data_IF_560442839768
#
_entry.id   IF_560442839768
#
_cell.length_a   1.000
_cell.length_b   1.000
_cell.length_c   1.000
_cell.angle_alpha   90.00
_cell.angle_beta   90.00
_cell.angle_gamma   90.00
#
_symmetry.space_group_name_H-M   'P 1'
#
loop_
_entity.id
_entity.type
_entity.pdbx_description
1 polymer ?
#
# COMPACT_ATOMS: atom_id res chain seq x y z
N UNK A 1 -12.42 13.94 -8.42
CA UNK A 1 -13.05 12.43 -7.24
C UNK A 1 -11.76 12.62 -6.41
N UNK A 2 -12.72 12.80 -5.10
CA UNK A 2 -11.95 12.51 -3.74
C UNK A 2 -10.76 11.19 -3.88
N UNK A 3 -9.53 11.55 -3.70
CA UNK A 3 -8.47 10.89 -3.13
C UNK A 3 -8.66 9.96 -2.04
N UNK A 4 -9.91 10.32 -1.12
CA UNK A 4 -10.60 9.62 -0.22
C UNK A 4 -11.04 7.92 -0.34
N UNK A 5 -11.76 8.26 -1.71
CA UNK A 5 -12.76 7.37 -2.45
C UNK A 5 -12.29 6.42 -3.15
N UNK A 6 -11.10 6.47 -4.11
CA UNK A 6 -10.10 5.84 -4.54
C UNK A 6 -9.30 4.82 -3.45
N UNK A 7 -8.53 5.80 -2.26
CA UNK A 7 -7.93 4.89 -1.12
C UNK A 7 -8.89 3.91 -0.24
N UNK A 8 -10.16 4.48 -0.33
CA UNK A 8 -11.24 3.39 0.44
C UNK A 8 -11.38 2.28 -0.54
N UNK A 9 -12.19 2.52 -2.07
CA UNK A 9 -11.72 1.33 -2.82
C UNK A 9 -10.22 0.58 -3.16
N UNK A 10 -9.51 1.19 -3.38
CA UNK A 10 -8.21 0.64 -3.30
C UNK A 10 -7.95 -0.60 -1.67
N UNK A 11 -7.99 0.14 -0.72
CA UNK A 11 -8.02 -0.63 0.69
C UNK A 11 -9.26 -2.12 0.62
N UNK A 12 -9.76 -1.97 0.23
CA UNK A 12 -11.20 -3.02 0.40
C UNK A 12 -10.52 -4.16 -0.33
N UNK A 13 -10.15 -3.48 -2.08
CA UNK A 13 -9.65 -4.55 -3.09
C UNK A 13 -8.37 -5.53 -2.13
N UNK A 14 -7.83 -4.60 -2.17
CA UNK A 14 -6.31 -5.14 -1.36
C UNK A 14 -6.31 -6.06 0.05
N UNK A 15 -7.54 -5.25 0.65
CA UNK A 15 -7.82 -6.42 1.91
C UNK A 15 -8.63 -7.79 1.59
N UNK A 16 -9.70 -8.05 0.37
CA UNK A 16 -10.00 -9.04 -0.32
C UNK A 16 -8.97 -9.97 -0.90
N UNK A 17 -7.91 -9.39 -1.30
CA UNK A 17 -6.60 -9.91 -1.70
C UNK A 17 -5.73 -10.74 -1.23
N UNK A 18 -5.52 -9.56 -0.01
CA UNK A 18 -5.03 -10.30 1.35
C UNK A 18 -5.45 -11.42 1.94
N UNK A 19 -6.87 -11.61 2.43
CA UNK A 19 -7.65 -12.51 2.84
C UNK A 19 -7.60 -13.80 1.83
N UNK A 20 -7.52 -13.62 0.66
CA UNK A 20 -7.89 -15.05 -0.55
C UNK A 20 -6.66 -15.57 -0.46
N UNK A 21 -5.88 -14.64 -0.38
CA UNK A 21 -4.54 -15.19 -0.58
C UNK A 21 -2.94 -15.41 0.42
N UNK A 22 -3.53 -14.93 1.44
CA UNK A 22 -3.08 -15.48 2.75
C UNK A 22 -3.08 -16.70 3.13
N UNK A 23 -2.71 -18.06 2.26
CA UNK A 23 -2.46 -19.52 2.57
C UNK A 23 -1.21 -19.52 2.13
N UNK A 24 -0.89 -19.62 2.86
CA UNK A 24 0.88 -20.20 2.40
C UNK A 24 2.08 -19.60 1.68
N UNK A 25 2.89 -19.46 1.18
CA UNK A 25 4.43 -18.98 0.68
C UNK A 25 3.89 -17.57 -0.60
N UNK A 26 2.54 -17.17 -0.38
CA UNK A 26 2.36 -16.10 -0.93
C UNK A 26 3.15 -14.35 -0.27
N UNK A 27 3.99 -14.41 0.40
CA UNK A 27 4.18 -13.29 1.12
C UNK A 27 5.60 -12.23 -0.04
N UNK A 28 5.80 -13.47 -0.98
CA UNK A 28 6.50 -12.09 -1.96
C UNK A 28 5.83 -11.80 -3.01
N UNK A 29 4.48 -12.49 -3.25
CA UNK A 29 3.44 -11.53 -3.84
C UNK A 29 3.01 -10.79 -3.46
N UNK A 30 2.45 -10.67 -1.96
CA UNK A 30 2.27 -9.93 -1.02
C UNK A 30 2.94 -8.42 -1.25
N UNK A 31 4.54 -9.07 -1.62
CA UNK A 31 5.30 -7.65 -1.18
C UNK A 31 5.39 -7.16 -2.61
N UNK A 32 5.13 -7.65 -3.72
CA UNK A 32 4.70 -7.09 -4.55
C UNK A 32 3.95 -6.07 -5.04
N UNK A 33 2.72 -6.49 -4.42
CA UNK A 33 1.23 -6.02 -4.37
C UNK A 33 0.88 -4.81 -3.51
N UNK A 34 1.90 -4.52 -2.29
CA UNK A 34 2.31 -3.31 -1.39
C UNK A 34 3.12 -2.44 -2.67
N UNK A 35 4.05 -2.85 -3.07
CA UNK A 35 5.21 -1.70 -3.71
C UNK A 35 4.34 -1.20 -4.97
N UNK A 36 3.33 -2.18 -5.21
CA UNK A 36 2.74 -1.40 -6.58
C UNK A 36 2.14 -0.33 -6.31
N UNK A 37 1.06 -0.74 -4.86
CA UNK A 37 0.07 0.35 -4.52
C UNK A 37 -0.08 1.56 -4.02
N UNK A 38 1.76 1.41 -2.94
CA UNK A 38 2.52 2.47 -2.85
C UNK A 38 2.70 3.53 -3.88
N UNK A 39 3.43 2.78 -4.91
CA UNK A 39 3.73 3.53 -6.69
C UNK A 39 2.78 3.91 -6.87
N UNK A 40 1.64 3.25 -7.32
CA UNK A 40 -0.01 4.09 -7.90
C UNK A 40 -0.17 5.31 -6.69
N UNK A 41 -0.68 5.11 -5.28
CA UNK A 41 -0.68 6.50 -4.57
C UNK A 41 0.33 7.18 -5.37
N UNK A 42 1.60 7.56 -4.72
CA UNK A 42 2.56 8.06 -5.70
C UNK A 42 2.33 8.81 -6.49
N UNK A 43 2.19 8.02 -7.39
CA UNK A 43 1.98 8.47 -8.82
C UNK A 43 0.57 9.54 -8.70
N UNK A 44 -0.30 8.95 -7.91
CA UNK A 44 -1.54 9.67 -8.43
C UNK A 44 -1.22 11.19 -7.59
N UNK A 45 -0.92 11.15 -6.20
CA UNK A 45 -0.72 12.43 -5.61
C UNK A 45 0.38 13.11 -6.56
N UNK A 46 1.07 12.77 -6.76
CA UNK A 46 2.17 13.27 -8.03
C UNK A 46 1.38 14.46 -8.98
N UNK A 47 0.90 13.45 -9.98
CA UNK A 47 -0.21 14.28 -10.93
C UNK A 47 -1.09 15.93 -9.84
N UNK A 48 -2.17 15.05 -8.80
CA UNK A 48 -3.17 15.55 -8.45
C UNK A 48 -2.19 17.16 -8.01
N UNK A 49 -0.88 17.13 -7.17
CA UNK A 49 -0.31 18.05 -6.84
C UNK A 49 1.17 19.04 -7.49
N UNK A 50 1.06 18.34 -8.96
CA UNK A 50 1.16 18.77 -10.05
C UNK A 50 3.31 18.57 -9.99
N UNK A 51 3.76 18.30 -8.94
CA UNK A 51 4.88 17.30 -8.30
C UNK A 51 5.40 16.47 -10.18
N UNK A 52 6.15 17.27 -10.98
CA UNK A 52 7.17 16.47 -12.27
C UNK A 52 8.03 15.39 -11.90
N UNK A 53 8.88 15.95 -11.03
CA UNK A 53 9.52 15.08 -10.84
C UNK A 53 9.52 13.82 -8.99
N UNK A 54 9.98 12.92 -9.87
CA UNK A 54 10.00 11.38 -8.74
C UNK A 54 10.59 11.12 -7.55
N UNK A 55 11.67 11.89 -8.09
CA UNK A 55 12.72 12.12 -6.14
C UNK A 55 11.89 13.21 -5.80
N UNK A 56 11.21 14.33 -6.04
CA UNK A 56 10.65 15.06 -4.90
C UNK A 56 9.19 14.53 -4.54
N UNK A 57 8.97 13.95 -5.35
CA UNK A 57 7.27 13.31 -5.27
C UNK A 57 7.58 11.94 -3.92
N UNK A 58 8.96 11.64 -3.73
CA UNK A 58 9.06 10.52 -2.93
C UNK A 58 9.62 11.66 -1.28
N UNK A 59 9.78 12.53 -1.72
CA UNK A 59 10.65 13.45 -0.34
C UNK A 59 9.03 13.93 0.03
N UNK A 60 8.00 14.63 -0.60
CA UNK A 60 7.12 15.13 -0.49
C UNK A 60 6.16 14.39 -0.01
N UNK A 61 5.86 12.99 -0.53
CA UNK A 61 5.13 11.63 0.04
C UNK A 61 5.60 10.67 0.21
N UNK A 62 6.32 10.71 1.15
CA UNK A 62 7.29 9.68 1.70
C UNK A 62 6.23 8.31 2.27
N UNK A 63 6.38 7.10 2.07
CA UNK A 63 5.26 5.93 2.40
C UNK A 63 5.02 6.07 3.82
N UNK A 64 5.76 6.39 5.15
CA UNK A 64 5.28 6.78 6.01
C UNK A 64 3.21 7.64 6.19
N UNK A 65 3.51 9.08 5.17
CA UNK A 65 2.61 9.64 5.01
C UNK A 65 1.17 8.70 4.78
N UNK A 66 1.80 7.88 3.43
CA UNK A 66 0.68 6.92 2.57
C UNK A 66 -0.38 6.37 3.80
N UNK A 67 0.43 5.70 4.76
CA UNK A 67 -0.44 4.85 5.66
C UNK A 67 -0.94 5.75 6.72
N UNK A 68 0.05 6.77 7.70
CA UNK A 68 -0.71 7.62 8.60
C UNK A 68 -1.74 8.48 8.27
N UNK A 69 -1.66 9.34 6.78
CA UNK A 69 -2.01 10.78 6.27
C UNK A 69 -3.22 10.32 5.28
N UNK A 70 -3.12 9.27 4.32
CA UNK A 70 -3.64 8.95 3.82
C UNK A 70 -4.40 7.18 3.77
N UNK A 71 -4.26 6.97 5.46
CA UNK A 71 -5.18 5.99 5.34
C UNK A 71 -5.15 4.75 4.00
N UNK A 72 -3.93 4.14 4.29
CA UNK A 72 -3.57 3.31 2.57
C UNK A 72 -3.41 1.88 4.03
N UNK A 73 -4.12 0.92 3.42
CA UNK A 73 -4.10 -0.46 4.17
C UNK A 73 -2.67 -0.65 3.91
N UNK A 74 -1.52 -1.38 5.05
CA UNK A 74 -0.21 -1.96 5.44
C UNK A 74 -0.82 -3.20 4.74
N UNK A 75 -0.24 -3.69 3.42
CA UNK A 75 -0.07 -5.44 3.31
C UNK A 75 1.07 -6.04 4.11
N UNK A 76 -0.13 -7.09 4.80
CA UNK A 76 1.24 -7.99 5.54
C UNK A 76 1.98 -8.43 4.24
N UNK A 77 3.33 -8.39 4.75
CA UNK A 77 4.58 -9.01 3.81
C UNK A 77 4.90 -10.36 4.63
N UNK A 78 4.74 -10.83 5.62
CA UNK A 78 4.86 -11.41 6.58
C UNK A 78 3.81 -12.55 6.76
N UNK A 79 3.94 -14.03 6.23
CA UNK A 79 2.88 -15.25 6.52
C UNK A 79 2.62 -14.48 8.15
N UNK A 80 1.37 -15.52 8.58
CA UNK A 80 0.72 -14.86 9.71
C UNK A 80 1.18 -16.07 10.88
N UNK A 81 1.66 -17.30 10.73
CA UNK A 81 2.39 -18.46 11.45
C UNK A 81 3.38 -17.69 11.64
N UNK A 82 4.24 -17.03 10.96
CA UNK A 82 5.65 -16.54 12.02
C UNK A 82 5.24 -15.20 12.74
N UNK A 83 3.96 -14.99 13.39
CA UNK A 83 3.82 -14.04 14.13
C UNK A 83 2.98 -14.61 15.51
N UNK A 84 2.98 -16.36 15.49
CA UNK A 84 2.55 -16.96 16.60
C UNK A 84 3.59 -17.14 17.36
N UNK A 85 4.99 -17.33 16.73
CA UNK A 85 5.86 -17.88 18.00
C UNK A 85 6.74 -16.62 17.76
N UNK A 86 6.24 -15.86 18.73
CA UNK A 86 7.23 -14.63 19.99
C UNK A 86 5.93 -15.60 21.22
N UNK A 87 7.25 -15.96 22.25
CA UNK A 87 6.82 -16.15 23.65
C UNK A 87 6.52 -14.60 24.22
#
# INVERSE_FOLDING_TARGET
>A
MLLDRVVKEVNATVRGWVGYFHFRNCTQVLGQVRNHVEQRLITHLRKRHKVRNRMTGYIKFPNRSLYVKYSLYKVPTSAAWTRERTP
#
